data_IF_022564539602
#
_entry.id   IF_022564539602
#
_cell.length_a   1.000
_cell.length_b   1.000
_cell.length_c   1.000
_cell.angle_alpha   90.00
_cell.angle_beta   90.00
_cell.angle_gamma   90.00
#
_symmetry.space_group_name_H-M   'P 1'
#
loop_
_entity.id
_entity.type
_entity.pdbx_description
1 polymer ?
#
# COMPACT_ATOMS: atom_id res chain seq x y z
N UNK A 1 2.26 20.18 -10.63
CA UNK A 1 3.26 21.20 -9.22
C UNK A 1 4.08 20.06 -8.60
N UNK A 2 4.94 20.16 -8.62
CA UNK A 2 6.41 19.47 -7.95
C UNK A 2 7.05 20.34 -6.73
N UNK A 3 6.94 20.04 -5.70
CA UNK A 3 6.89 20.57 -4.70
C UNK A 3 8.61 20.99 -3.91
N UNK A 4 9.18 21.02 -4.99
CA UNK A 4 10.66 22.01 -4.69
C UNK A 4 12.33 21.22 -3.59
N UNK A 5 11.24 19.83 -3.66
CA UNK A 5 12.36 19.00 -2.63
C UNK A 5 13.78 18.25 -3.14
N UNK A 6 14.71 18.56 -3.02
CA UNK A 6 15.86 18.32 -3.54
C UNK A 6 16.29 16.71 -3.55
N UNK A 7 16.04 15.95 -4.81
CA UNK A 7 16.94 14.99 -5.43
C UNK A 7 17.02 13.84 -4.68
N UNK A 8 17.04 13.40 -3.28
CA UNK A 8 17.68 12.43 -2.82
C UNK A 8 16.17 11.83 -1.69
N UNK A 9 14.85 12.73 -1.38
CA UNK A 9 14.06 12.34 -0.77
C UNK A 9 12.78 12.14 -1.33
N UNK A 10 12.72 12.04 -2.87
CA UNK A 10 11.36 12.11 -4.13
C UNK A 10 11.42 10.72 -4.71
N UNK A 11 12.28 9.96 -4.41
CA UNK A 11 11.89 8.28 -4.39
C UNK A 11 11.42 7.36 -3.18
N UNK A 12 10.36 7.81 -3.26
CA UNK A 12 9.52 6.88 -2.19
C UNK A 12 9.09 5.54 -2.86
N UNK A 13 10.16 4.60 -1.70
CA UNK A 13 10.03 2.81 -2.37
C UNK A 13 8.23 2.32 -2.14
N UNK A 14 7.30 3.30 -2.05
CA UNK A 14 6.02 3.19 -2.14
C UNK A 14 5.10 4.32 -1.88
N UNK A 15 4.16 4.22 -2.62
CA UNK A 15 2.93 5.29 -2.55
C UNK A 15 1.67 4.30 -2.31
N UNK A 16 0.70 4.84 -1.47
CA UNK A 16 -0.88 4.69 -1.32
C UNK A 16 -1.99 5.43 -1.36
N UNK A 17 -3.09 4.91 -1.61
CA UNK A 17 -4.52 5.71 -1.07
C UNK A 17 -5.14 5.02 -0.64
N UNK A 18 -5.77 5.26 0.25
CA UNK A 18 -6.90 5.00 1.37
C UNK A 18 -8.44 5.61 1.33
N UNK A 19 -9.66 4.60 0.45
CA UNK A 19 -10.63 5.31 0.24
C UNK A 19 -12.06 4.64 0.91
N UNK A 20 -12.29 5.17 1.89
CA UNK A 20 -13.52 4.99 2.62
C UNK A 20 -14.91 5.46 2.17
N UNK A 21 -15.98 4.82 1.89
CA UNK A 21 -17.03 4.73 0.70
C UNK A 21 -17.83 4.45 2.22
N UNK A 22 -18.74 5.78 1.94
CA UNK A 22 -20.49 5.04 2.86
C UNK A 22 -21.30 5.48 1.45
N UNK A 23 -22.48 4.47 1.45
CA UNK A 23 -23.37 3.89 0.74
C UNK A 23 -24.88 3.92 1.78
N UNK A 24 -25.70 4.99 2.59
CA UNK A 24 -26.68 4.02 3.20
C UNK A 24 -27.91 3.48 2.02
N UNK A 25 -27.53 2.54 2.58
CA UNK A 25 -28.54 1.46 1.58
C UNK A 25 -28.08 0.27 0.56
N UNK A 26 -26.72 0.41 1.04
CA UNK A 26 -26.23 -0.54 0.95
C UNK A 26 -25.82 -0.38 -1.01
N UNK A 27 -24.70 -1.30 -1.93
CA UNK A 27 -24.77 -1.89 -2.73
C UNK A 27 -24.82 -3.71 -2.95
N UNK A 28 -25.67 -3.81 -3.68
CA UNK A 28 -25.91 -5.30 -3.75
C UNK A 28 -24.18 -6.26 -3.91
N UNK A 29 -22.86 -5.53 -4.60
CA UNK A 29 -21.94 -5.77 -4.52
C UNK A 29 -20.94 -5.43 -3.22
N UNK A 30 -21.50 -5.21 -2.40
CA UNK A 30 -20.54 -4.31 -1.46
C UNK A 30 -21.04 -5.48 -0.15
N UNK A 31 -22.17 -5.57 0.22
CA UNK A 31 -22.56 -6.71 1.02
C UNK A 31 -22.57 -5.84 2.08
N UNK A 32 -22.50 -4.43 2.43
CA UNK A 32 -22.22 -3.72 3.25
C UNK A 32 -22.64 -2.40 3.15
N UNK A 33 -22.76 -1.06 3.61
CA UNK A 33 -23.24 0.07 3.89
C UNK A 33 -21.71 1.12 3.01
N UNK A 34 -20.47 0.17 3.62
CA UNK A 34 -19.05 0.66 3.69
C UNK A 34 -18.31 -0.34 2.81
N UNK A 35 -17.57 1.31 2.29
CA UNK A 35 -16.69 0.17 0.97
C UNK A 35 -15.42 1.11 1.34
N UNK A 36 -14.24 -0.06 2.03
CA UNK A 36 -12.36 0.29 1.53
C UNK A 36 -12.15 0.13 0.48
N UNK A 37 -11.31 1.03 -0.03
CA UNK A 37 -10.87 1.28 -1.33
C UNK A 37 -9.09 1.36 -1.60
N UNK A 38 -8.64 0.69 -2.23
CA UNK A 38 -7.28 0.70 -1.71
C UNK A 38 -7.10 0.92 -3.47
N UNK A 39 -5.48 2.14 -3.50
CA UNK A 39 -4.65 1.93 -4.70
C UNK A 39 -3.19 2.41 -4.25
N UNK A 40 -2.53 1.09 -4.64
CA UNK A 40 -1.01 1.39 -4.11
C UNK A 40 -0.43 0.91 -5.36
N UNK A 41 1.45 1.63 -5.16
CA UNK A 41 2.16 1.11 -6.25
C UNK A 41 4.16 1.47 -5.58
N UNK A 42 4.49 0.43 -5.90
CA UNK A 42 5.95 0.26 -5.10
C UNK A 42 6.78 -0.25 -6.06
N UNK A 43 8.17 0.08 -6.20
CA UNK A 43 9.01 -0.02 -7.18
C UNK A 43 9.61 -2.00 -6.43
N UNK A 44 9.93 -2.46 -7.60
CA UNK A 44 10.30 -3.80 -7.21
C UNK A 44 11.68 -4.12 -7.73
N UNK A 45 12.08 -5.32 -6.98
CA UNK A 45 13.74 -5.67 -7.19
C UNK A 45 13.44 -6.12 -8.86
N UNK A 46 13.90 -5.92 -9.62
CA UNK A 46 14.05 -6.44 -10.86
C UNK A 46 14.34 -8.19 -10.63
N UNK A 47 14.49 -8.73 -10.54
CA UNK A 47 14.25 -10.33 -10.04
C UNK A 47 12.89 -10.79 -9.39
N UNK A 48 12.06 -9.81 -8.68
CA UNK A 48 10.90 -10.11 -8.14
C UNK A 48 9.91 -9.82 -9.46
N UNK A 49 10.25 -9.17 -10.77
CA UNK A 49 9.42 -8.85 -11.62
C UNK A 49 9.44 -9.73 -13.17
N UNK A 50 10.21 -10.66 -12.72
CA UNK A 50 10.70 -11.75 -13.66
C UNK A 50 9.88 -13.12 -12.99
N UNK A 51 9.28 -12.98 -11.96
CA UNK A 51 8.50 -14.17 -11.25
C UNK A 51 7.26 -13.86 -11.62
N UNK A 52 6.59 -15.00 -12.61
CA UNK A 52 5.50 -14.89 -12.94
C UNK A 52 3.94 -15.02 -11.95
N UNK A 53 4.58 -15.02 -10.32
CA UNK A 53 3.46 -15.66 -9.50
C UNK A 53 3.41 -14.32 -8.82
N UNK A 54 4.02 -13.37 -9.17
CA UNK A 54 4.17 -11.92 -8.11
C UNK A 54 2.75 -11.52 -8.03
N UNK A 55 1.90 -11.41 -9.27
CA UNK A 55 0.57 -11.00 -9.17
C UNK A 55 -0.26 -11.88 -7.96
N UNK A 56 -0.28 -13.13 -7.69
CA UNK A 56 -1.10 -13.87 -6.64
C UNK A 56 -0.13 -13.83 -5.49
N UNK A 57 1.33 -13.46 -5.35
CA UNK A 57 1.87 -12.78 -3.94
C UNK A 57 1.52 -11.94 -3.48
N UNK A 58 1.53 -10.56 -4.70
CA UNK A 58 1.02 -9.26 -3.99
C UNK A 58 -0.40 -9.30 -3.57
N UNK A 59 -1.59 -10.32 -4.37
CA UNK A 59 -2.87 -10.69 -3.90
C UNK A 59 -2.63 -11.03 -2.13
N UNK A 60 -2.02 -12.31 -1.91
CA UNK A 60 -1.63 -12.86 -0.63
C UNK A 60 -1.53 -11.79 0.60
N UNK A 61 -0.47 -10.85 -0.04
CA UNK A 61 0.19 -9.81 1.03
C UNK A 61 -1.04 -8.62 1.20
N UNK A 62 -1.98 -8.42 0.34
CA UNK A 62 -3.05 -7.82 0.60
C UNK A 62 -3.96 -8.70 1.75
N UNK A 63 -4.76 -9.99 1.37
CA UNK A 63 -5.59 -11.17 2.56
C UNK A 63 -4.75 -11.23 3.83
N UNK A 64 -3.69 -11.58 3.54
CA UNK A 64 -2.79 -11.29 5.11
C UNK A 64 -2.69 -10.25 5.82
N UNK A 65 -2.50 -9.11 4.90
CA UNK A 65 -2.28 -7.60 5.98
C UNK A 65 -3.76 -7.57 6.92
N UNK A 66 -5.11 -7.74 6.44
CA UNK A 66 -6.30 -8.10 6.87
C UNK A 66 -6.57 -9.12 7.31
N UNK A 67 -5.44 -10.02 7.70
CA UNK A 67 -5.90 -10.97 8.54
C UNK A 67 -4.86 -11.16 10.01
N UNK A 68 -4.28 -10.53 9.59
CA UNK A 68 -2.80 -10.52 10.60
C UNK A 68 -2.97 -9.06 11.25
N UNK A 69 -3.63 -7.82 10.83
CA UNK A 69 -4.61 -6.83 11.86
C UNK A 69 -5.82 -7.67 11.92
N UNK A 70 -5.93 -8.73 12.35
CA UNK A 70 -7.72 -9.11 12.42
C UNK A 70 -8.81 -9.11 12.29
N UNK A 71 -8.83 -7.93 10.81
CA UNK A 71 -9.41 -7.41 10.08
C UNK A 71 -11.01 -8.71 10.44
N UNK A 72 -12.36 -8.39 10.28
CA UNK A 72 -13.65 -8.86 9.53
C UNK A 72 -14.17 -8.49 8.27
N UNK A 73 -13.71 -8.94 7.06
CA UNK A 73 -13.85 -8.52 5.98
C UNK A 73 -15.17 -8.86 5.26
N UNK A 74 -15.65 -8.41 4.16
CA UNK A 74 -16.38 -9.39 3.12
C UNK A 74 -16.34 -8.82 1.38
N UNK A 75 -16.57 -9.42 0.56
CA UNK A 75 -16.29 -9.05 -0.65
C UNK A 75 -15.32 -8.59 -1.39
N UNK A 76 -14.34 -9.04 -1.18
CA UNK A 76 -13.02 -8.82 -1.35
C UNK A 76 -12.47 -8.44 -2.85
N UNK A 77 -11.95 -8.15 -3.49
CA UNK A 77 -11.77 -7.81 -5.16
C UNK A 77 -10.85 -7.20 -5.01
N UNK A 78 -10.08 -7.16 -6.45
CA UNK A 78 -9.26 -6.31 -6.98
C UNK A 78 -8.92 -6.77 -7.65
N UNK A 79 -6.94 -6.08 -8.26
CA UNK A 79 -6.40 -6.63 -9.71
C UNK A 79 -4.86 -6.22 -8.87
N UNK A 80 -4.06 -7.11 -9.18
CA UNK A 80 -2.67 -6.78 -8.68
C UNK A 80 -1.84 -6.83 -10.59
N UNK A 81 -1.21 -5.34 -10.73
CA UNK A 81 -0.75 -5.71 -12.07
C UNK A 81 1.07 -5.32 -11.93
N UNK A 82 1.76 -5.81 -12.18
CA UNK A 82 3.37 -5.84 -12.67
C UNK A 82 3.17 -4.88 -14.29
N UNK A 83 4.07 -3.93 -13.75
CA UNK A 83 4.42 -2.54 -14.55
C UNK A 83 5.84 -2.80 -15.05
N UNK A 84 6.06 -2.65 -16.10
CA UNK A 84 7.60 -2.67 -16.99
C UNK A 84 7.50 -1.02 -17.70
N UNK A 85 8.50 -0.55 -17.27
CA UNK A 85 9.31 0.90 -18.25
C UNK A 85 10.03 0.39 -19.06
N UNK A 86 10.23 0.15 -20.23
CA UNK A 86 11.55 0.60 -20.82
C UNK A 86 11.66 1.77 -21.62
N UNK A 87 12.89 2.64 -21.23
CA UNK A 87 13.63 3.63 -21.28
C UNK A 87 13.92 4.10 -22.76
N UNK A 88 13.10 4.89 -23.25
CA UNK A 88 14.11 5.15 -25.17
C UNK A 88 14.32 6.71 -25.46
N UNK A 89 15.49 6.55 -26.33
CA UNK A 89 15.35 8.13 -26.78
C UNK A 89 16.57 8.94 -25.75
N UNK A 90 16.25 10.30 -25.02
CA UNK A 90 16.99 10.91 -24.16
C UNK A 90 16.86 10.08 -22.75
N UNK A 91 15.83 9.47 -22.27
CA UNK A 91 15.66 8.51 -21.75
C UNK A 91 16.68 7.30 -21.27
N UNK A 92 17.47 7.30 -22.23
CA UNK A 92 18.21 5.42 -22.53
C UNK A 92 19.16 6.04 -21.28
N UNK A 93 19.63 5.63 -20.51
CA UNK A 93 20.37 5.71 -18.98
C UNK A 93 19.06 5.20 -17.79
N UNK A 94 18.60 5.89 -17.58
CA UNK A 94 17.95 5.52 -16.66
C UNK A 94 17.34 3.74 -16.36
N UNK A 95 17.69 3.01 -15.39
CA UNK A 95 17.57 1.62 -15.64
C UNK A 95 15.87 1.56 -15.36
N UNK A 96 15.65 -0.24 -15.85
CA UNK A 96 14.11 -0.34 -16.27
C UNK A 96 13.89 -0.07 -14.84
N UNK A 97 12.45 0.30 -14.87
CA UNK A 97 11.31 0.63 -13.68
C UNK A 97 10.60 -0.55 -14.36
N UNK A 98 10.92 -1.19 -12.81
CA UNK A 98 10.18 -2.53 -12.13
C UNK A 98 8.74 -2.09 -11.43
N UNK A 99 7.60 -1.94 -11.05
CA UNK A 99 6.61 -1.56 -10.53
C UNK A 99 5.79 -2.40 -10.11
N UNK A 100 4.97 -2.55 -9.02
CA UNK A 100 3.98 -3.66 -8.55
C UNK A 100 2.90 -2.37 -8.25
N UNK A 101 1.74 -2.85 -8.96
CA UNK A 101 0.30 -2.06 -8.38
C UNK A 101 -0.96 -2.92 -7.88
N UNK A 102 -1.18 -2.59 -6.64
CA UNK A 102 -2.26 -3.11 -6.11
C UNK A 102 -3.44 -2.07 -6.02
N UNK A 103 -4.58 -3.00 -6.31
CA UNK A 103 -6.16 -2.09 -6.07
C UNK A 103 -6.99 -3.36 -5.82
N UNK A 104 -7.54 -2.80 -4.90
CA UNK A 104 -8.72 -3.51 -4.01
C UNK A 104 -9.32 -2.92 -3.30
N UNK A 105 -10.32 -3.64 -3.06
CA UNK A 105 -11.37 -3.08 -2.48
C UNK A 105 -12.07 -4.21 -1.61
N UNK A 106 -12.63 -3.94 -0.36
CA UNK A 106 -13.43 -4.72 0.38
C UNK A 106 -14.68 -4.39 1.48
N UNK A 107 -15.54 -4.89 1.61
CA UNK A 107 -16.42 -3.98 2.93
C UNK A 107 -15.96 -4.52 4.28
N UNK A 108 -15.51 -3.48 5.35
CA UNK A 108 -15.13 -3.32 6.47
C UNK A 108 -16.54 -4.49 7.41
N UNK A 109 -16.30 -5.20 8.17
CA UNK A 109 -17.46 -6.06 9.05
C UNK A 109 -16.97 -5.24 10.11
N UNK A 110 -17.58 -4.04 10.88
CA UNK A 110 -17.28 -3.99 12.29
C UNK A 110 -18.60 -3.53 13.19
N UNK A 111 -18.42 -3.93 14.57
CA UNK A 111 -19.28 -3.71 14.97
C UNK A 111 -19.46 -2.33 16.35
N UNK A 112 -18.00 -1.95 15.80
CA UNK A 112 -17.81 -0.46 16.54
C UNK A 112 -16.90 0.78 15.76
N UNK A 113 -16.82 1.90 15.78
CA UNK A 113 -16.27 2.60 14.81
C UNK A 113 -14.51 2.09 14.97
N UNK A 114 -14.30 1.77 16.46
CA UNK A 114 -12.95 2.00 16.87
C UNK A 114 -12.12 0.80 16.17
N UNK A 115 -13.07 -0.22 15.46
CA UNK A 115 -12.75 -1.39 14.55
C UNK A 115 -12.15 -1.24 13.23
N UNK A 116 -12.36 0.03 12.64
CA UNK A 116 -11.91 0.64 11.45
C UNK A 116 -10.28 0.96 11.55
N UNK A 117 -9.71 1.28 12.73
CA UNK A 117 -8.68 1.25 12.90
C UNK A 117 -7.51 0.07 12.50
N UNK A 118 -8.23 -1.00 13.07
CA UNK A 118 -7.68 -2.61 12.10
C UNK A 118 -7.27 -2.64 10.63
N UNK A 119 -8.41 -1.80 10.13
CA UNK A 119 -8.49 -1.73 8.84
C UNK A 119 -7.30 -1.04 8.20
N UNK A 120 -7.39 0.22 8.77
CA UNK A 120 -6.09 1.13 8.29
C UNK A 120 -4.96 0.58 8.78
N UNK A 121 -4.84 -0.12 9.95
CA UNK A 121 -3.22 -0.49 10.64
C UNK A 121 -2.97 -1.99 9.38
N UNK A 122 -3.91 -2.74 8.77
CA UNK A 122 -3.73 -3.71 8.12
C UNK A 122 -3.23 -2.86 6.46
N UNK A 123 -3.47 -2.09 5.92
CA UNK A 123 -3.48 -1.22 5.04
C UNK A 123 -2.07 -0.44 4.86
N UNK A 124 -1.40 0.25 6.22
CA UNK A 124 -0.57 0.44 6.33
C UNK A 124 0.88 -0.44 6.69
N UNK A 125 0.04 -1.75 7.13
CA UNK A 125 1.45 -2.68 6.85
C UNK A 125 1.34 -3.09 5.66
N UNK A 126 0.35 -3.84 4.49
CA UNK A 126 0.51 -3.48 2.97
C UNK A 126 1.09 -2.79 2.88
N UNK A 127 1.33 -1.40 2.67
CA UNK A 127 2.00 -0.50 2.19
C UNK A 127 3.54 -0.39 2.43
N UNK A 128 4.06 -1.00 3.97
CA UNK A 128 4.91 -1.25 4.46
C UNK A 128 5.63 -2.25 3.61
N UNK A 129 5.04 -3.47 3.61
CA UNK A 129 5.39 -5.03 2.84
C UNK A 129 5.42 -4.50 1.25
N UNK A 130 4.94 -4.09 0.77
CA UNK A 130 5.05 -3.63 -0.92
C UNK A 130 6.26 -2.54 -1.36
N UNK A 131 6.62 -1.76 -0.08
CA UNK A 131 7.45 -1.08 -0.02
C UNK A 131 8.66 -1.76 -0.05
N UNK A 132 8.93 -2.91 0.53
CA UNK A 132 10.00 -3.71 1.34
C UNK A 132 10.30 -3.09 2.09
N UNK A 133 9.97 -2.39 2.98
CA UNK A 133 10.00 -1.75 4.59
C UNK A 133 10.11 -3.41 5.80
N UNK A 134 11.35 -3.83 6.07
CA UNK A 134 11.10 -4.53 7.26
C UNK A 134 10.42 -4.46 8.20
N UNK A 135 9.60 -5.27 8.55
CA UNK A 135 8.38 -5.26 9.40
C UNK A 135 9.40 -4.95 11.16
N UNK A 136 8.20 -4.33 11.84
CA UNK A 136 8.91 -3.88 12.70
C UNK A 136 9.09 -4.79 14.11
N UNK A 137 9.62 -5.37 14.90
CA UNK A 137 9.77 -6.09 15.65
C UNK A 137 9.34 -5.89 16.69
N UNK A 138 8.10 -6.89 17.86
CA UNK A 138 7.31 -6.29 18.73
C UNK A 138 8.81 -5.27 20.25
N UNK A 139 8.06 -4.56 20.19
CA UNK A 139 8.36 -3.56 21.62
C UNK A 139 9.60 -2.89 21.00
N UNK A 140 9.60 -2.33 19.73
CA UNK A 140 10.67 -1.35 19.18
C UNK A 140 10.15 -0.42 18.81
N UNK A 141 10.25 0.99 19.33
CA UNK A 141 9.47 2.05 19.62
C UNK A 141 11.05 2.94 18.30
N UNK A 142 10.18 3.68 17.40
CA UNK A 142 11.13 4.16 16.37
C UNK A 142 11.66 5.43 17.12
N UNK A 143 12.78 5.30 17.47
CA UNK A 143 13.64 7.07 17.55
C UNK A 143 13.03 7.90 16.63
N UNK A 144 12.34 8.90 17.09
CA UNK A 144 12.11 10.03 16.27
C UNK A 144 13.76 10.82 16.76
N UNK A 145 14.38 11.34 15.50
CA UNK A 145 15.67 12.15 15.95
C UNK A 145 15.06 13.42 16.32
N UNK A 146 15.23 14.24 17.06
CA UNK A 146 15.69 15.04 18.40
C UNK A 146 15.69 16.53 17.33
N UNK A 147 14.84 16.96 16.77
CA UNK A 147 15.51 18.14 16.03
C UNK A 147 15.88 18.96 17.05
N UNK A 148 17.00 19.16 16.86
CA UNK A 148 17.82 20.07 18.25
C UNK A 148 18.29 21.60 17.68
N UNK A 149 17.09 22.70 18.16
CA UNK A 149 16.60 23.80 17.93
C UNK A 149 18.09 24.52 17.71
N UNK A 150 19.16 24.75 16.87
CA UNK A 150 19.88 25.39 17.25
C UNK A 150 19.77 27.35 17.65
N UNK A 151 19.69 27.68 18.85
CA UNK A 151 19.59 29.23 19.16
C UNK A 151 20.40 29.50 19.13
N UNK A 152 21.10 30.70 17.72
CA UNK A 152 22.35 31.84 18.14
C UNK A 152 21.72 33.02 18.98
#
# INVERSE_FOLDING_TARGET
MSNGLTGDAEDGVGSGRFVLLHEPGGQDTWESDLRCVTFMSADVEPDMHEDPMLADVGWSWFLDSLADAGCQYAAPSGTVTRVNSASFGKLTGRSNEAEIEIRASWSPIINSNDEMINHITAWCNLLSTVAGLPPIPDGVSVITPSRSRRTS
#
